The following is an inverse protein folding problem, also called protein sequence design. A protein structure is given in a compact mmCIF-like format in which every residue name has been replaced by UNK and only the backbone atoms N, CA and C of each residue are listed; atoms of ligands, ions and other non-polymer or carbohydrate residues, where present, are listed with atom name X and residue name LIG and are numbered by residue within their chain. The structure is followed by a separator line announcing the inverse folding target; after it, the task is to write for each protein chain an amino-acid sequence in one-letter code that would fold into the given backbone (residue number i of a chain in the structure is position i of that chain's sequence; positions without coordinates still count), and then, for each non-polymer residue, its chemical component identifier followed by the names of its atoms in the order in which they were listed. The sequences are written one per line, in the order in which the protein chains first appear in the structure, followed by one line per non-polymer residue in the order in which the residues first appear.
data_IF_747470549849
#
_entry.id   IF_747470549849
#
_cell.length_a   1.000
_cell.length_b   1.000
_cell.length_c   1.000
_cell.angle_alpha   90.00
_cell.angle_beta   90.00
_cell.angle_gamma   90.00
#
_symmetry.space_group_name_H-M   'P 1'
#
loop_
_entity.id
_entity.type
_entity.pdbx_description
1 polymer ?
#
# COMPACT_ATOMS: atom_id res chain seq x y z
N UNK A 1 -32.33 -22.33 -13.80
CA UNK A 1 -30.64 -22.45 -13.02
C UNK A 1 -30.15 -21.74 -13.40
N UNK A 2 -29.95 -20.77 -12.17
CA UNK A 2 -28.53 -19.44 -12.84
C UNK A 2 -27.49 -20.12 -12.39
N UNK A 3 -26.10 -20.65 -13.60
CA UNK A 3 -25.34 -21.24 -12.89
C UNK A 3 -24.38 -20.56 -12.21
N UNK A 4 -24.69 -20.40 -10.81
CA UNK A 4 -23.65 -19.93 -9.84
C UNK A 4 -22.21 -20.46 -10.13
N UNK A 5 -21.13 -19.33 -10.49
CA UNK A 5 -19.99 -19.57 -10.92
C UNK A 5 -19.48 -20.42 -9.36
N UNK A 6 -18.61 -21.03 -9.35
CA UNK A 6 -18.22 -22.19 -8.03
C UNK A 6 -16.94 -20.88 -7.61
N UNK A 7 -17.45 -20.76 -6.16
CA UNK A 7 -16.10 -19.78 -5.37
C UNK A 7 -14.64 -19.75 -6.12
N UNK A 8 -14.22 -18.85 -6.44
CA UNK A 8 -12.71 -19.20 -6.39
C UNK A 8 -12.35 -18.41 -5.20
N UNK A 9 -11.18 -19.35 -4.83
CA UNK A 9 -10.39 -18.92 -4.00
C UNK A 9 -8.63 -18.78 -4.17
N UNK A 10 -7.97 -18.00 -4.90
CA UNK A 10 -6.80 -17.51 -5.04
C UNK A 10 -5.69 -17.40 -4.36
N UNK A 11 -4.97 -18.34 -4.31
CA UNK A 11 -3.94 -18.53 -3.33
C UNK A 11 -2.15 -18.31 -4.37
N UNK A 12 -1.93 -17.38 -3.79
CA UNK A 12 -0.28 -17.02 -4.68
C UNK A 12 0.54 -17.18 -3.53
N UNK A 13 1.61 -18.02 -3.79
CA UNK A 13 2.71 -17.74 -2.68
C UNK A 13 4.31 -18.48 -3.46
N UNK A 14 5.30 -17.52 -2.99
CA UNK A 14 6.45 -17.13 -3.24
C UNK A 14 7.73 -18.00 -2.26
N UNK A 15 8.30 -18.82 -2.81
CA UNK A 15 9.55 -19.16 -1.89
C UNK A 15 10.66 -18.97 -2.49
N UNK A 16 12.00 -18.94 -1.79
CA UNK A 16 13.12 -18.65 -1.85
C UNK A 16 13.63 -19.37 -3.06
N UNK A 17 14.50 -18.66 -3.96
CA UNK A 17 15.21 -19.42 -5.36
C UNK A 17 16.24 -20.53 -5.06
N UNK A 18 16.79 -20.54 -4.03
CA UNK A 18 17.66 -21.65 -3.23
C UNK A 18 17.31 -23.00 -3.18
N UNK A 19 15.44 -23.21 -2.61
CA UNK A 19 14.90 -24.64 -2.14
C UNK A 19 14.09 -24.82 -3.50
N UNK A 20 14.18 -24.94 -4.38
CA UNK A 20 13.70 -25.59 -6.16
C UNK A 20 13.12 -26.73 -5.91
N UNK A 21 13.43 -27.68 -4.70
CA UNK A 21 13.30 -29.25 -4.92
C UNK A 21 11.65 -28.88 -4.08
N UNK A 22 12.14 -28.48 -2.96
CA UNK A 22 10.46 -27.99 -2.07
C UNK A 22 9.03 -27.28 -2.58
N UNK A 23 9.31 -26.93 -3.57
CA UNK A 23 8.83 -26.56 -4.45
C UNK A 23 8.10 -27.24 -5.66
N UNK A 24 9.01 -27.98 -6.24
CA UNK A 24 8.66 -28.60 -7.33
C UNK A 24 7.55 -29.86 -6.43
N UNK A 25 7.92 -30.39 -5.17
CA UNK A 25 7.19 -31.62 -4.80
C UNK A 25 5.88 -31.00 -4.12
N UNK A 26 5.96 -29.32 -3.80
CA UNK A 26 4.15 -29.01 -3.24
C UNK A 26 3.34 -28.88 -4.36
N UNK A 27 4.11 -28.43 -5.78
CA UNK A 27 3.43 -28.42 -6.97
C UNK A 27 2.60 -29.67 -7.62
N UNK A 28 3.61 -31.15 -7.23
CA UNK A 28 3.20 -31.86 -7.88
C UNK A 28 2.27 -33.24 -6.59
N UNK A 29 2.31 -32.19 -5.50
CA UNK A 29 1.45 -32.49 -4.22
C UNK A 29 0.01 -31.73 -4.76
N UNK A 30 -0.31 -30.75 -4.95
CA UNK A 30 -1.16 -29.58 -4.97
C UNK A 30 -2.02 -30.03 -6.48
N UNK A 31 -1.23 -30.57 -7.34
CA UNK A 31 -1.84 -31.36 -8.66
C UNK A 31 -2.20 -32.57 -8.60
N UNK A 32 -2.11 -33.30 -7.57
CA UNK A 32 -2.19 -34.51 -7.31
C UNK A 32 -3.73 -34.43 -6.55
N UNK A 33 -4.04 -33.10 -6.13
CA UNK A 33 -5.52 -33.05 -5.39
C UNK A 33 -6.36 -33.26 -6.40
N UNK A 34 -6.14 -33.01 -7.72
CA UNK A 34 -7.22 -32.86 -8.58
C UNK A 34 -8.75 -31.92 -8.42
N UNK A 35 -8.15 -31.25 -7.91
CA UNK A 35 -9.19 -29.86 -7.55
C UNK A 35 -8.75 -28.56 -7.68
N UNK A 36 -7.65 -28.37 -8.21
CA UNK A 36 -7.18 -27.15 -8.10
C UNK A 36 -6.37 -26.77 -9.76
N UNK A 37 -6.46 -25.30 -10.23
CA UNK A 37 -5.61 -25.35 -11.65
C UNK A 37 -4.36 -24.26 -11.27
N UNK A 38 -2.83 -25.11 -11.33
CA UNK A 38 -1.67 -24.06 -11.17
C UNK A 38 -1.69 -23.92 -12.70
N UNK A 39 -2.09 -21.83 -12.42
CA UNK A 39 -1.25 -21.69 -13.35
C UNK A 39 0.40 -21.66 -13.59
N UNK A 40 1.21 -22.39 -14.13
CA UNK A 40 2.66 -22.49 -14.04
C UNK A 40 3.04 -21.50 -15.73
N UNK A 41 2.73 -20.46 -15.56
CA UNK A 41 2.91 -19.30 -16.61
C UNK A 41 3.56 -18.77 -16.40
N UNK A 42 5.16 -18.55 -14.99
CA UNK A 42 5.99 -17.56 -15.44
C UNK A 42 7.04 -17.76 -14.77
N UNK A 43 8.20 -18.10 -14.97
CA UNK A 43 9.60 -17.59 -15.17
C UNK A 43 10.68 -17.71 -13.53
N UNK A 44 9.61 -16.91 -12.61
CA UNK A 44 9.97 -17.00 -10.75
C UNK A 44 8.93 -17.36 -9.85
N UNK A 45 10.20 -18.28 -8.94
CA UNK A 45 9.37 -18.73 -7.86
C UNK A 45 7.98 -18.61 -7.08
N UNK A 46 6.88 -18.19 -7.68
CA UNK A 46 5.75 -17.47 -7.56
C UNK A 46 4.20 -18.74 -8.04
N UNK A 47 3.68 -19.52 -7.08
CA UNK A 47 2.74 -20.32 -7.72
C UNK A 47 1.07 -19.67 -7.29
N UNK A 48 0.58 -19.71 -8.52
CA UNK A 48 -0.67 -19.68 -8.46
C UNK A 48 -1.50 -20.55 -8.48
N UNK A 49 -2.61 -20.84 -7.36
CA UNK A 49 -3.41 -21.84 -7.38
C UNK A 49 -4.70 -21.54 -6.67
N UNK A 50 -5.88 -22.04 -7.80
CA UNK A 50 -7.23 -21.37 -8.01
C UNK A 50 -8.09 -22.83 -7.15
N UNK A 51 -8.72 -22.46 -6.49
CA UNK A 51 -9.67 -23.83 -5.96
C UNK A 51 -11.55 -23.36 -6.25
N UNK A 52 -12.23 -24.37 -6.90
CA UNK A 52 -13.34 -23.93 -7.46
C UNK A 52 -14.75 -24.49 -6.29
N UNK A 53 -13.78 -24.88 -5.09
CA UNK A 53 -14.60 -25.08 -3.63
C UNK A 53 -13.91 -24.57 -2.28
N UNK A 54 -14.93 -24.30 -1.47
CA UNK A 54 -14.42 -23.83 -0.27
C UNK A 54 -13.51 -24.42 0.74
N UNK A 55 -12.31 -25.22 0.20
CA UNK A 55 -11.34 -25.67 0.91
C UNK A 55 -10.27 -25.69 0.29
N UNK A 56 -9.73 -25.04 0.76
CA UNK A 56 -8.38 -24.22 0.89
C UNK A 56 -7.66 -24.71 1.66
N UNK A 57 -8.00 -25.76 2.89
CA UNK A 57 -6.60 -26.10 3.83
C UNK A 57 -6.44 -26.91 3.80
N UNK A 58 -6.18 -27.76 2.63
CA UNK A 58 -5.17 -29.01 2.49
C UNK A 58 -4.51 -28.19 1.21
N UNK A 59 -5.05 -26.84 0.30
CA UNK A 59 -3.91 -26.22 -0.61
C UNK A 59 -2.24 -26.14 0.61
N UNK A 60 -2.87 -25.30 1.50
CA UNK A 60 -1.98 -24.27 2.47
C UNK A 60 -1.21 -25.66 3.59
N UNK A 61 -1.62 -26.73 3.98
CA UNK A 61 -0.99 -28.00 4.16
C UNK A 61 0.32 -28.44 3.00
N UNK A 62 0.01 -28.67 1.79
CA UNK A 62 1.05 -28.99 0.93
C UNK A 62 2.47 -27.63 0.98
N UNK A 63 1.66 -26.61 0.72
CA UNK A 63 3.06 -25.60 0.71
C UNK A 63 4.20 -25.63 1.67
N UNK A 64 4.84 -25.19 1.38
CA UNK A 64 6.51 -25.63 2.08
C UNK A 64 6.15 -24.86 3.51
N UNK A 65 6.79 -25.18 3.99
CA UNK A 65 6.76 -24.37 5.57
C UNK A 65 7.68 -23.25 5.69
N UNK A 66 8.68 -23.02 4.80
CA UNK A 66 9.74 -22.25 4.39
C UNK A 66 9.46 -20.89 3.68
N UNK A 67 7.90 -21.11 3.20
CA UNK A 67 7.28 -20.03 2.17
C UNK A 67 7.78 -18.96 2.37
N UNK A 68 8.12 -17.90 1.85
CA UNK A 68 8.28 -16.80 2.19
C UNK A 68 7.60 -15.65 2.07
N UNK A 69 6.59 -15.48 0.46
CA UNK A 69 5.50 -14.77 1.00
C UNK A 69 4.22 -15.43 0.37
N UNK A 70 2.96 -15.08 0.82
CA UNK A 70 2.21 -15.75 1.18
C UNK A 70 0.79 -15.01 0.91
N UNK A 71 0.06 -15.05 -0.69
CA UNK A 71 -1.28 -13.50 -0.94
C UNK A 71 -2.49 -14.62 -1.02
N UNK A 72 -3.07 -14.18 0.23
CA UNK A 72 -4.13 -14.93 0.10
C UNK A 72 -5.30 -13.86 -0.40
N UNK A 73 -5.86 -14.47 -2.04
CA UNK A 73 -6.70 -13.24 -2.15
C UNK A 73 -8.49 -13.68 -2.86
N UNK A 74 -9.42 -13.34 -2.70
CA UNK A 74 -10.64 -13.73 -3.27
C UNK A 74 -11.54 -12.91 -3.95
N UNK A 75 -11.19 -13.42 -5.91
CA UNK A 75 -12.46 -12.07 -6.22
C UNK A 75 -13.56 -12.31 -6.36
N UNK A 76 -14.24 -13.46 -5.70
CA UNK A 76 -15.57 -13.48 -5.68
C UNK A 76 -16.55 -12.84 -3.96
N UNK A 77 -17.75 -12.92 -4.76
CA UNK A 77 -18.63 -12.15 -3.50
C UNK A 77 -19.70 -13.10 -4.04
N UNK A 78 -20.11 -13.46 -2.97
CA UNK A 78 -19.35 -14.19 -1.05
C UNK A 78 -18.44 -14.49 -1.26
N UNK A 79 -17.30 -14.08 -0.80
CA UNK A 79 -15.45 -14.97 -0.47
C UNK A 79 -15.83 -15.95 -0.03
N UNK A 80 -15.40 -17.30 -0.20
CA UNK A 80 -15.14 -18.07 0.82
C UNK A 80 -14.05 -17.68 1.91
N UNK A 81 -14.30 -17.28 3.27
CA UNK A 81 -13.32 -16.66 4.12
C UNK A 81 -12.67 -17.86 4.62
N UNK A 82 -11.43 -17.40 5.38
CA UNK A 82 -10.48 -18.58 6.32
C UNK A 82 -11.11 -18.59 7.73
N UNK A 83 -11.72 -19.53 8.02
CA UNK A 83 -12.30 -19.70 9.68
C UNK A 83 -11.17 -19.94 10.05
N UNK A 84 -10.02 -20.47 9.67
CA UNK A 84 -8.60 -20.64 10.84
C UNK A 84 -7.37 -20.43 10.35
N UNK A 85 -6.84 -19.19 10.70
CA UNK A 85 -5.45 -18.81 10.54
C UNK A 85 -4.47 -19.48 11.22
N UNK A 86 -4.86 -20.60 12.01
CA UNK A 86 -3.78 -21.13 13.11
C UNK A 86 -2.39 -22.20 11.65
N UNK A 87 -3.18 -22.40 10.72
CA UNK A 87 -2.00 -22.45 10.01
C UNK A 87 -0.96 -22.12 9.11
N UNK A 88 -1.17 -20.25 9.46
CA UNK A 88 0.23 -19.33 9.40
C UNK A 88 1.45 -19.82 10.38
N UNK A 89 0.86 -20.23 11.75
CA UNK A 89 1.73 -20.98 12.85
C UNK A 89 2.51 -21.66 12.08
N UNK A 90 2.29 -22.25 11.11
CA UNK A 90 3.45 -23.03 10.43
C UNK A 90 4.89 -22.78 9.36
N UNK A 91 4.37 -21.65 9.05
CA UNK A 91 5.67 -20.77 7.67
C UNK A 91 6.89 -19.83 8.94
N UNK A 92 7.76 -20.37 8.88
CA UNK A 92 8.72 -20.05 9.98
C UNK A 92 9.84 -18.78 9.16
N UNK A 93 9.39 -18.77 7.66
CA UNK A 93 10.42 -17.67 6.97
C UNK A 93 8.95 -16.83 6.67
N UNK A 94 7.91 -16.58 6.47
CA UNK A 94 7.13 -15.85 6.06
C UNK A 94 7.74 -14.03 6.46
N UNK A 95 7.76 -13.94 4.63
CA UNK A 95 8.39 -11.91 5.14
C UNK A 95 7.37 -10.72 4.25
N UNK A 96 6.80 -11.62 3.49
CA UNK A 96 5.64 -11.03 3.19
C UNK A 96 4.10 -11.97 3.23
N UNK A 97 2.82 -11.49 3.82
CA UNK A 97 1.83 -11.79 3.78
C UNK A 97 0.99 -10.99 3.24
N UNK A 98 -0.06 -11.50 2.25
CA UNK A 98 -1.39 -10.54 1.70
C UNK A 98 -2.36 -11.28 2.25
N UNK A 99 -3.61 -10.37 2.90
CA UNK A 99 -4.41 -11.01 3.21
C UNK A 99 -6.16 -10.41 2.55
N UNK A 100 -6.58 -10.81 1.40
CA UNK A 100 -8.25 -9.84 1.18
C UNK A 100 -9.40 -10.40 1.23
N UNK A 101 -9.81 -9.65 1.76
CA UNK A 101 -11.64 -9.83 2.56
C UNK A 101 -12.07 -10.82 3.07
N UNK A 102 -10.97 -10.69 3.99
CA UNK A 102 -10.56 -11.41 5.48
C UNK A 102 -11.34 -11.01 6.67
N UNK A 103 -12.30 -11.53 7.08
CA UNK A 103 -12.80 -11.08 8.61
C UNK A 103 -11.47 -11.63 9.82
N UNK A 104 -11.08 -10.50 10.48
CA UNK A 104 -9.49 -10.83 11.10
C UNK A 104 -10.05 -11.07 12.82
N UNK A 105 -10.34 -11.68 13.72
CA UNK A 105 -10.30 -11.68 14.88
C UNK A 105 -9.02 -11.72 15.39
N UNK A 106 -8.96 -11.03 17.06
CA UNK A 106 -7.91 -10.99 17.95
C UNK A 106 -7.29 -12.20 17.59
N UNK A 107 -7.13 -13.63 17.41
CA UNK A 107 -6.28 -14.43 17.50
C UNK A 107 -5.83 -14.45 16.69
N UNK A 108 -6.39 -13.85 15.03
CA UNK A 108 -5.82 -14.16 13.72
C UNK A 108 -4.78 -12.95 13.88
N UNK A 109 -5.07 -11.57 14.67
CA UNK A 109 -3.90 -10.96 14.44
C UNK A 109 -2.44 -11.27 15.43
N UNK A 110 -2.94 -11.92 16.70
CA UNK A 110 -1.50 -12.44 17.51
C UNK A 110 -1.05 -13.24 16.23
N UNK A 111 -1.77 -14.15 15.62
CA UNK A 111 -0.77 -15.29 15.24
C UNK A 111 0.14 -14.46 14.09
N UNK A 112 -0.59 -13.33 13.42
CA UNK A 112 0.01 -12.62 12.47
C UNK A 112 1.16 -11.80 12.99
N UNK A 113 1.25 -11.14 14.08
CA UNK A 113 2.25 -10.53 15.30
C UNK A 113 3.11 -11.69 15.14
N UNK A 114 2.95 -12.80 15.75
CA UNK A 114 4.28 -13.58 15.76
C UNK A 114 5.24 -13.74 14.61
N UNK A 115 4.76 -13.20 13.34
CA UNK A 115 5.60 -13.59 12.05
C UNK A 115 6.27 -12.51 12.51
N UNK A 116 7.62 -12.65 13.42
CA UNK A 116 8.66 -11.79 13.39
C UNK A 116 9.68 -11.62 12.16
N UNK A 117 8.91 -12.16 11.03
CA UNK A 117 9.64 -12.44 9.93
C UNK A 117 8.81 -11.35 8.76
N UNK A 118 8.43 -10.66 9.19
CA UNK A 118 7.58 -9.99 8.11
C UNK A 118 8.00 -8.75 8.14
N UNK A 119 8.39 -8.16 6.84
CA UNK A 119 9.34 -7.20 6.05
C UNK A 119 7.48 -6.71 5.45
N UNK A 120 6.50 -6.95 4.80
CA UNK A 120 5.60 -6.58 3.73
C UNK A 120 4.14 -7.18 4.53
N UNK A 121 3.59 -6.41 4.72
CA UNK A 121 1.81 -6.74 5.25
C UNK A 121 1.06 -6.16 5.27
N UNK A 122 0.11 -6.93 4.02
CA UNK A 122 -1.02 -6.62 2.97
C UNK A 122 -2.59 -6.75 3.33
N UNK A 123 -3.58 -5.88 3.96
CA UNK A 123 -4.95 -6.22 4.32
C UNK A 123 -5.85 -5.46 4.14
N UNK A 124 -6.13 -6.07 2.92
CA UNK A 124 -7.26 -5.69 1.85
C UNK A 124 -8.66 -6.10 2.03
N UNK A 125 -9.66 -4.86 1.87
CA UNK A 125 -11.18 -4.80 2.17
C UNK A 125 -11.39 -6.19 3.57
N UNK A 126 -10.26 -6.00 4.52
CA UNK A 126 -10.26 -6.70 6.18
C UNK A 126 -11.35 -5.68 7.02
N UNK A 127 -11.93 -7.06 7.46
CA UNK A 127 -13.19 -6.49 8.61
C UNK A 127 -12.53 -6.91 9.94
N UNK A 128 -12.10 -6.11 11.05
CA UNK A 128 -11.26 -6.44 12.34
C UNK A 128 -12.26 -7.07 13.50
N UNK A 129 -12.23 -7.99 13.82
CA UNK A 129 -13.14 -8.22 14.80
C UNK A 129 -12.33 -8.02 16.23
N UNK A 130 -11.54 -7.08 16.99
CA UNK A 130 -11.47 -6.90 18.37
C UNK A 130 -10.41 -6.18 17.68
N UNK A 131 -8.80 -6.50 18.85
CA UNK A 131 -8.11 -5.71 19.02
C UNK A 131 -6.80 -5.80 18.23
N UNK A 132 -6.28 -5.01 18.15
CA UNK A 132 -5.27 -4.65 16.57
C UNK A 132 -3.76 -4.37 17.19
N UNK A 133 -3.86 -4.11 18.11
CA UNK A 133 -2.79 -3.50 18.55
C UNK A 133 -1.27 -3.97 18.56
N UNK A 134 -1.72 -5.69 18.70
CA UNK A 134 -0.52 -6.44 18.88
C UNK A 134 0.54 -6.95 17.48
N UNK A 135 -0.36 -6.14 16.11
CA UNK A 135 0.28 -5.56 14.82
C UNK A 135 1.44 -4.76 15.11
N UNK A 136 1.35 -3.85 16.19
CA UNK A 136 2.26 -3.18 16.47
C UNK A 136 4.11 -3.64 16.85
N UNK A 137 3.91 -4.54 17.08
CA UNK A 137 5.16 -5.64 17.25
C UNK A 137 5.95 -6.41 16.51
N UNK A 138 5.19 -5.80 14.57
CA UNK A 138 5.78 -6.39 13.89
C UNK A 138 7.17 -5.34 13.45
N UNK A 139 7.88 -4.87 14.23
CA UNK A 139 9.01 -3.97 14.38
C UNK A 139 10.07 -3.68 13.09
N UNK A 140 10.02 -5.28 12.12
CA UNK A 140 10.71 -4.88 11.49
C UNK A 140 9.76 -4.64 9.94
N UNK A 141 8.64 -4.15 10.24
CA UNK A 141 7.56 -3.83 8.72
C UNK A 141 9.09 -2.72 7.95
N UNK A 142 8.78 -2.35 6.09
CA UNK A 142 9.02 -1.80 5.53
C UNK A 142 7.99 -1.17 4.95
N UNK A 143 6.84 -2.88 4.53
CA UNK A 143 5.51 -1.96 4.18
C UNK A 143 4.43 -2.44 5.09
N UNK A 144 3.52 -1.70 4.73
CA UNK A 144 2.12 -1.71 5.59
C UNK A 144 1.04 -1.49 4.47
N UNK A 145 0.48 -2.05 3.95
CA UNK A 145 -0.99 -2.02 3.34
C UNK A 145 -2.33 -1.92 3.72
N UNK A 146 -3.11 -1.34 4.28
CA UNK A 146 -4.52 -1.46 5.09
C UNK A 146 -5.18 -0.33 4.22
N UNK A 147 -5.69 -1.23 2.98
CA UNK A 147 -6.96 -0.83 1.60
C UNK A 147 -8.49 -1.12 2.39
N UNK A 148 -9.41 -0.07 2.77
CA UNK A 148 -10.45 0.00 2.79
C UNK A 148 -10.61 -1.38 4.09
N UNK A 149 -9.64 -1.11 5.34
CA UNK A 149 -9.60 -1.34 6.52
C UNK A 149 -10.79 -1.20 7.56
N UNK A 150 -11.67 -2.13 7.81
CA UNK A 150 -13.20 -1.33 8.45
C UNK A 150 -12.70 -2.43 10.16
N UNK A 151 -12.94 -0.80 11.05
CA UNK A 151 -12.97 -1.15 12.43
C UNK A 151 -11.14 -1.34 12.86
N UNK A 152 -10.59 -0.64 12.64
CA UNK A 152 -9.08 -0.88 12.96
C UNK A 152 -8.82 -0.12 13.92
N UNK A 153 -7.74 -0.35 14.98
CA UNK A 153 -8.04 0.71 16.13
C UNK A 153 -7.02 1.87 15.59
N UNK A 154 -7.93 2.86 16.22
CA UNK A 154 -6.35 4.26 15.64
C UNK A 154 -5.49 4.30 17.36
N UNK A 155 -5.23 3.66 17.78
CA UNK A 155 -4.06 3.30 18.98
C UNK A 155 -3.15 2.28 18.29
N UNK A 156 -3.69 1.57 17.78
CA UNK A 156 -2.92 0.59 16.30
C UNK A 156 -2.12 1.17 15.73
N UNK A 157 -2.30 2.36 15.39
CA UNK A 157 -1.62 3.01 14.30
C UNK A 157 -0.76 4.10 15.09
N UNK A 158 -0.90 4.97 16.42
CA UNK A 158 -0.28 5.39 16.79
C UNK A 158 0.87 4.39 17.43
N UNK A 159 0.79 3.03 17.95
CA UNK A 159 1.83 2.24 18.33
C UNK A 159 2.47 1.54 17.53
N UNK A 160 1.89 1.38 16.46
CA UNK A 160 2.92 1.48 14.69
C UNK A 160 4.17 2.24 14.69
N UNK A 161 3.36 3.66 14.45
CA UNK A 161 4.32 4.91 14.71
C UNK A 161 5.70 4.98 15.17
N UNK A 162 4.94 4.38 16.31
CA UNK A 162 5.93 4.65 17.59
C UNK A 162 7.03 3.95 17.76
N UNK A 163 6.85 2.16 17.02
CA UNK A 163 7.32 1.31 17.53
C UNK A 163 8.26 0.70 15.89
N UNK A 164 7.61 0.80 14.73
CA UNK A 164 8.03 0.52 13.25
C UNK A 164 8.48 1.72 12.37
N UNK A 165 10.02 2.10 13.24
CA UNK A 165 10.45 3.03 11.99
C UNK A 165 11.62 2.51 10.79
N UNK A 166 10.89 1.20 10.65
CA UNK A 166 11.48 0.77 9.42
C UNK A 166 10.84 1.12 7.60
N UNK A 167 9.39 1.23 8.40
CA UNK A 167 8.51 1.64 7.20
C UNK A 167 8.83 2.32 6.43
N UNK A 168 8.64 1.84 5.35
CA UNK A 168 9.05 3.00 4.18
C UNK A 168 8.16 3.41 3.05
N UNK A 169 6.99 2.45 2.94
CA UNK A 169 5.84 2.45 2.55
C UNK A 169 4.27 1.80 3.55
N UNK A 170 3.63 3.23 3.19
CA UNK A 170 2.45 2.92 4.10
C UNK A 170 0.84 3.52 3.28
N UNK A 171 0.40 2.46 2.68
CA UNK A 171 -0.97 2.80 2.11
C UNK A 171 -2.08 2.53 3.23
N UNK A 172 -3.05 3.63 3.26
CA UNK A 172 -4.23 3.37 4.71
C UNK A 172 -5.18 4.34 3.54
N UNK A 173 -5.18 3.79 1.78
CA UNK A 173 -6.27 4.40 0.99
C UNK A 173 -7.85 3.39 1.07
N UNK A 174 -8.68 4.47 1.34
CA UNK A 174 -10.04 3.80 1.65
C UNK A 174 -10.27 3.94 3.30
N UNK A 175 -9.66 4.33 3.63
CA UNK A 175 -8.92 3.45 5.60
C UNK A 175 -10.20 5.25 6.02
N UNK A 176 -11.42 4.41 6.26
CA UNK A 176 -12.13 6.26 6.93
C UNK A 176 -12.66 6.51 8.07
N UNK A 177 -12.29 5.40 9.06
CA UNK A 177 -12.65 5.36 10.28
C UNK A 177 -11.45 5.71 11.27
N UNK A 178 -10.23 5.58 10.73
CA UNK A 178 -8.97 6.94 11.41
C UNK A 178 -9.15 8.34 11.31
N UNK A 179 -9.12 8.82 12.79
CA UNK A 179 -9.33 9.99 12.90
C UNK A 179 -8.11 11.16 12.43
N UNK A 180 -8.13 12.80 12.42
CA UNK A 180 -6.90 13.23 11.96
C UNK A 180 -6.12 13.50 13.08
N UNK A 181 -6.20 13.09 14.54
CA UNK A 181 -5.28 13.18 15.16
C UNK A 181 -4.49 12.02 15.62
N UNK A 182 -4.47 10.65 14.86
CA UNK A 182 -4.04 9.30 14.32
C UNK A 182 -3.32 9.67 13.34
N UNK A 183 -3.81 10.19 12.09
CA UNK A 183 -2.50 10.37 11.10
C UNK A 183 -1.68 11.43 10.81
N UNK A 184 -1.90 11.72 12.70
CA UNK A 184 -0.88 13.09 12.45
C UNK A 184 0.70 12.40 13.26
N UNK A 185 0.06 11.17 13.99
CA UNK A 185 1.46 10.39 14.12
C UNK A 185 2.45 9.94 13.15
N UNK A 186 1.74 9.52 11.91
CA UNK A 186 2.47 9.16 10.99
C UNK A 186 3.99 10.18 10.49
N UNK A 187 3.48 11.52 11.01
CA UNK A 187 4.97 11.98 10.77
C UNK A 187 6.51 11.59 11.64
N UNK A 188 6.22 10.30 12.37
CA UNK A 188 7.01 9.78 13.27
C UNK A 188 8.09 8.79 12.79
N UNK A 189 7.16 8.18 11.17
CA UNK A 189 8.08 7.30 10.72
C UNK A 189 9.07 8.42 9.82
N UNK A 190 10.24 8.47 10.22
CA UNK A 190 11.43 8.97 9.23
C UNK A 190 12.17 8.85 8.46
N UNK A 191 11.48 7.07 8.28
CA UNK A 191 12.23 6.72 6.67
C UNK A 191 10.69 6.31 5.85
N UNK A 192 9.52 7.15 5.69
CA UNK A 192 8.52 7.00 5.15
C UNK A 192 8.90 7.74 3.96
N UNK A 193 8.96 6.97 2.60
CA UNK A 193 9.03 7.60 0.95
C UNK A 193 7.89 7.31 0.57
N UNK A 194 6.93 6.50 0.98
CA UNK A 194 5.86 6.17 0.05
C UNK A 194 4.26 6.46 1.12
N UNK A 195 3.48 7.23 0.69
CA UNK A 195 1.95 7.34 1.86
C UNK A 195 0.96 7.81 0.71
N UNK A 196 -0.13 6.32 0.97
CA UNK A 196 -1.33 6.10 -0.21
C UNK A 196 -1.89 6.74 0.76
N UNK A 197 -3.02 7.95 0.60
CA UNK A 197 -4.20 8.17 1.20
C UNK A 197 -5.41 8.15 0.67
N UNK A 198 -4.81 7.95 -0.49
CA UNK A 198 -6.01 8.06 -1.65
C UNK A 198 -7.70 7.42 -1.40
N UNK A 199 -8.73 8.44 -1.48
CA UNK A 199 -10.20 8.10 -1.28
C UNK A 199 -10.41 8.08 0.38
N UNK A 200 -9.17 8.33 1.13
CA UNK A 200 -9.45 8.30 2.37
C UNK A 200 -10.17 10.10 3.18
N UNK A 201 -11.01 10.01 3.83
CA UNK A 201 -12.17 11.29 3.84
C UNK A 201 -11.59 12.44 4.99
N UNK A 202 -10.78 11.30 6.10
CA UNK A 202 -10.62 12.59 7.53
C UNK A 202 -9.12 13.00 7.21
N UNK A 203 -8.71 13.20 6.01
CA UNK A 203 -7.14 13.76 5.88
C UNK A 203 -6.75 15.66 5.59
N UNK A 204 -6.52 16.17 6.61
CA UNK A 204 -6.03 17.83 6.34
C UNK A 204 -5.09 17.74 6.61
N UNK A 205 -4.35 19.34 6.00
CA UNK A 205 -3.21 19.82 5.25
C UNK A 205 -2.25 19.47 6.89
N UNK A 206 -2.81 19.48 8.22
CA UNK A 206 -1.96 19.09 9.21
C UNK A 206 -1.34 17.94 9.36
N UNK A 207 -1.75 16.74 8.54
CA UNK A 207 -0.86 15.46 8.69
C UNK A 207 0.54 15.98 7.61
N UNK A 208 0.95 16.85 6.94
CA UNK A 208 1.96 16.66 6.11
C UNK A 208 3.25 17.82 7.00
N UNK A 209 2.33 17.97 8.19
CA UNK A 209 3.83 18.99 9.08
C UNK A 209 4.74 17.64 9.65
N UNK A 210 6.51 17.84 9.17
CA UNK A 210 7.27 17.38 9.82
C UNK A 210 7.75 15.58 8.79
N UNK A 211 6.81 15.84 8.13
CA UNK A 211 7.03 14.75 6.71
C UNK A 211 8.21 15.02 5.68
N UNK A 212 9.33 14.91 5.76
CA UNK A 212 10.56 15.40 5.04
C UNK A 212 10.98 14.54 4.27
N UNK A 213 10.70 13.31 3.80
CA UNK A 213 11.06 11.91 3.51
C UNK A 213 10.93 11.42 2.25
N UNK A 214 9.10 12.19 2.14
CA UNK A 214 8.26 11.65 1.16
C UNK A 214 8.84 11.57 -0.54
N UNK A 215 8.79 10.35 -1.49
CA UNK A 215 9.16 10.44 -2.85
C UNK A 215 7.72 10.78 -3.59
N UNK A 216 6.65 10.13 -2.90
CA UNK A 216 5.39 9.54 -3.46
C UNK A 216 4.50 9.75 -2.48
N UNK A 217 3.14 10.62 -2.97
CA UNK A 217 2.31 10.98 -1.71
C UNK A 217 0.99 10.60 -2.82
N UNK A 218 -0.21 10.01 -2.40
CA UNK A 218 -0.85 9.92 -3.17
C UNK A 218 -2.26 10.59 -1.97
N UNK A 219 -3.29 12.00 -2.46
CA UNK A 219 -4.34 12.08 -1.83
C UNK A 219 -4.78 12.38 -2.76
N UNK A 220 -5.30 11.47 -3.56
CA UNK A 220 -6.33 11.21 -4.51
C UNK A 220 -8.05 11.54 -3.77
N UNK A 221 -8.91 12.10 -4.08
CA UNK A 221 -10.21 12.20 -3.54
C UNK A 221 -10.19 12.66 -2.12
N UNK A 222 -8.67 12.92 -1.19
CA UNK A 222 -8.81 13.86 -0.14
C UNK A 222 -9.40 15.14 -0.04
N UNK A 223 -11.01 15.46 -0.03
CA UNK A 223 -11.13 16.79 -0.24
C UNK A 223 -10.59 18.17 0.92
N UNK A 224 -10.46 17.46 1.90
CA UNK A 224 -9.84 18.77 2.63
C UNK A 224 -8.28 18.98 2.59
N UNK A 225 -7.22 18.52 1.78
CA UNK A 225 -6.11 18.52 1.48
C UNK A 225 -6.42 19.78 0.37
N UNK A 226 -5.34 21.07 0.82
CA UNK A 226 -5.76 22.10 -0.13
C UNK A 226 -4.14 22.63 -0.25
N UNK A 227 -4.21 23.62 -1.21
CA UNK A 227 -2.60 24.70 -1.67
C UNK A 227 -1.96 24.65 -0.31
N UNK A 228 -2.51 24.79 1.11
CA UNK A 228 -1.37 25.01 2.09
C UNK A 228 -0.81 23.60 2.26
N UNK A 229 -1.37 22.33 2.51
CA UNK A 229 -0.70 21.08 2.69
C UNK A 229 0.58 20.86 1.19
N UNK A 230 0.06 20.74 0.34
CA UNK A 230 0.79 20.88 -0.78
C UNK A 230 2.14 21.42 -0.91
N UNK A 231 1.79 23.03 -0.40
CA UNK A 231 2.68 23.76 -0.09
C UNK A 231 3.61 23.26 1.12
N UNK A 232 3.35 22.67 1.84
CA UNK A 232 3.81 22.08 3.00
C UNK A 232 4.96 21.07 2.66
N UNK A 233 4.30 20.01 1.81
CA UNK A 233 5.02 18.72 0.93
C UNK A 233 5.93 19.24 0.07
N UNK A 234 5.43 20.26 -0.85
CA UNK A 234 6.13 20.78 -1.84
C UNK A 234 8.04 21.35 -1.16
N UNK A 235 7.65 21.78 -0.33
CA UNK A 235 8.61 22.80 0.42
C UNK A 235 9.73 21.73 1.70
N UNK A 236 9.00 21.09 2.00
CA UNK A 236 9.92 20.01 2.86
C UNK A 236 10.45 18.72 2.52
N UNK A 237 9.46 18.47 1.51
CA UNK A 237 10.11 17.24 0.89
C UNK A 237 10.55 17.03 -0.74
N UNK A 238 12.17 17.75 -0.22
CA UNK A 238 12.93 17.63 -1.35
C UNK A 238 13.17 16.91 -2.71
N UNK A 239 12.90 15.60 -2.41
CA UNK A 239 13.17 13.91 -3.09
C UNK A 239 11.63 13.78 -3.73
N UNK A 240 10.59 14.60 -3.34
CA UNK A 240 9.19 14.03 -4.22
C UNK A 240 9.42 13.91 -5.25
N UNK A 241 9.10 12.83 -5.91
CA UNK A 241 8.98 12.41 -7.43
C UNK A 241 7.60 12.55 -8.11
N UNK A 242 6.51 12.05 -7.39
CA UNK A 242 5.29 11.73 -7.62
C UNK A 242 4.20 12.08 -6.68
N UNK A 243 3.16 13.50 -7.02
CA UNK A 243 2.20 13.46 -6.31
C UNK A 243 0.35 13.61 -6.86
N UNK A 244 -0.32 12.12 -6.45
CA UNK A 244 -1.67 12.40 -6.46
C UNK A 244 -2.64 13.12 -6.10
N UNK A 245 -2.99 14.38 -6.49
CA UNK A 245 -3.66 14.95 -5.57
C UNK A 245 -5.11 15.43 -6.61
N UNK A 246 -5.70 14.90 -7.77
CA UNK A 246 -6.96 14.88 -8.04
C UNK A 246 -8.35 14.96 -6.86
N UNK A 247 -9.30 15.78 -7.27
CA UNK A 247 -10.13 15.56 -6.65
C UNK A 247 -10.28 15.82 -4.99
N UNK A 248 -9.09 16.72 -4.90
CA UNK A 248 -8.57 17.36 -3.61
C UNK A 248 -9.30 19.05 -3.76
N UNK A 249 -9.09 19.65 -2.76
CA UNK A 249 -9.20 21.14 -1.92
C UNK A 249 -8.28 21.96 -2.81
N UNK A 250 -7.66 21.53 -3.76
CA UNK A 250 -6.03 22.52 -4.54
C UNK A 250 -7.19 23.36 -5.24
N UNK A 251 -6.55 24.17 -5.76
CA UNK A 251 -6.69 25.19 -6.80
C UNK A 251 -5.42 25.52 -7.64
N UNK A 252 -5.06 26.45 -8.40
CA UNK A 252 -3.97 26.31 -9.96
C UNK A 252 -2.90 27.04 -8.81
N UNK A 253 -2.74 27.70 -7.42
CA UNK A 253 -1.84 27.83 -7.02
C UNK A 253 -0.80 26.88 -6.30
N UNK A 254 -1.15 25.69 -6.13
CA UNK A 254 -0.20 24.42 -5.96
C UNK A 254 0.36 24.46 -6.65
N UNK A 255 -0.40 24.46 -8.55
CA UNK A 255 0.63 23.93 -9.63
C UNK A 255 1.80 25.06 -10.01
N UNK A 256 1.29 26.45 -9.27
CA UNK A 256 2.54 27.61 -9.76
C UNK A 256 3.61 27.38 -8.67
N UNK A 257 3.23 26.80 -7.47
CA UNK A 257 4.07 26.67 -6.05
C UNK A 257 5.07 25.29 -6.60
N UNK A 258 4.78 24.64 -7.16
CA UNK A 258 5.16 23.08 -7.38
C UNK A 258 6.21 23.54 -8.65
N UNK A 259 5.75 24.35 -9.91
CA UNK A 259 7.06 25.21 -10.18
C UNK A 259 7.65 25.95 -10.08
N UNK A 260 7.34 26.88 -8.85
CA UNK A 260 8.44 27.81 -8.50
C UNK A 260 9.51 26.68 -7.33
N UNK A 261 9.04 25.85 -6.35
CA UNK A 261 9.99 25.01 -5.73
C UNK A 261 10.42 24.05 -6.22
N UNK A 262 10.33 23.73 -7.66
CA UNK A 262 10.99 22.63 -8.57
C UNK A 262 12.44 23.23 -8.97
N UNK A 263 12.49 24.86 -8.73
CA UNK A 263 13.03 24.78 -9.54
C UNK A 263 14.03 25.12 -8.94
N UNK A 264 14.21 25.40 -7.29
CA UNK A 264 15.41 25.82 -6.29
C UNK A 264 15.65 23.87 -5.79
N UNK A 265 15.06 23.01 -6.35
CA UNK A 265 15.76 21.83 -6.08
C UNK A 265 17.38 21.34 -6.62
N UNK A 266 17.88 21.36 -5.82
CA UNK A 266 19.40 21.34 -5.89
C UNK A 266 19.83 20.05 -6.81
N UNK A 267 18.76 19.12 -6.95
CA UNK A 267 19.05 17.21 -7.19
C UNK A 267 17.75 17.63 -8.62
N UNK A 268 18.27 16.88 -9.78
CA UNK A 268 17.50 17.16 -10.97
C UNK A 268 16.70 15.72 -10.85
N UNK A 269 16.14 15.68 -9.77
CA UNK A 269 14.75 15.05 -9.80
C UNK A 269 13.14 15.68 -10.75
N UNK A 270 12.95 14.63 -11.19
CA UNK A 270 11.94 15.08 -12.21
C UNK A 270 10.67 15.32 -11.14
N UNK A 271 9.66 16.07 -10.46
CA UNK A 271 8.53 16.17 -10.12
C UNK A 271 6.69 15.55 -10.53
N UNK A 272 6.31 14.83 -10.90
CA UNK A 272 5.27 14.28 -11.38
C UNK A 272 3.77 14.60 -11.03
N UNK A 273 2.97 15.44 -11.50
CA UNK A 273 1.64 15.97 -10.69
C UNK A 273 0.36 15.29 -11.96
N UNK A 274 -0.40 14.53 -10.53
CA UNK A 274 -1.62 13.67 -11.67
C UNK A 274 -2.63 14.58 -10.80
N UNK A 275 -3.61 15.13 -11.79
CA UNK A 275 -4.58 15.66 -11.84
C UNK A 275 -5.48 15.61 -13.16
N UNK A 276 -6.58 15.06 -12.70
CA UNK A 276 -8.13 14.75 -13.47
C UNK A 276 -7.91 14.30 -14.77
N UNK A 277 -7.19 12.99 -14.77
CA UNK A 277 -6.73 12.10 -15.58
C UNK A 277 -5.56 12.50 -16.43
N UNK A 278 -5.23 13.81 -16.61
CA UNK A 278 -4.02 14.16 -17.06
C UNK A 278 -2.86 14.14 -16.11
N UNK A 279 -1.41 14.60 -17.10
CA UNK A 279 -0.41 14.60 -15.91
C UNK A 279 0.46 15.92 -16.30
N UNK A 280 0.73 17.03 -15.68
CA UNK A 280 1.71 17.73 -15.32
C UNK A 280 3.04 17.28 -14.49
N UNK A 281 4.19 17.69 -16.00
CA UNK A 281 5.20 17.19 -15.51
C UNK A 281 6.30 18.06 -15.66
N UNK A 282 6.94 18.21 -14.62
CA UNK A 282 7.80 19.62 -14.28
C UNK A 282 9.01 19.27 -13.88
N UNK A 283 10.01 19.13 -15.08
CA UNK A 283 11.22 18.59 -15.90
C UNK A 283 11.91 20.55 -16.50
N UNK A 284 12.28 20.81 -14.72
CA UNK A 284 12.92 22.28 -15.16
C UNK A 284 14.48 21.95 -15.35
N UNK A 285 14.82 22.84 -16.25
CA UNK A 285 16.30 22.80 -16.57
C UNK A 285 16.46 24.39 -16.17
N UNK A 286 17.64 24.63 -15.36
CA UNK A 286 18.12 25.55 -15.29
C UNK A 286 18.04 26.90 -16.44
N UNK A 287 17.91 26.35 -17.48
CA UNK A 287 18.55 27.29 -18.71
C UNK A 287 16.94 27.98 -19.54
N UNK A 288 15.71 27.55 -19.00
CA UNK A 288 14.80 28.88 -19.69
C UNK A 288 14.53 29.42 -18.59
N UNK A 289 13.83 30.70 -19.11
CA UNK A 289 13.44 31.71 -17.97
C UNK A 289 14.71 32.99 -17.68
N UNK A 290 15.19 33.68 -17.80
CA UNK A 290 15.15 34.72 -17.75
C UNK A 290 14.00 35.45 -18.61
N UNK A 291 13.00 36.49 -17.93
CA UNK A 291 13.81 37.95 -17.04
C UNK A 291 12.33 38.33 -16.01
N UNK A 292 12.79 38.78 -15.15
CA UNK A 292 11.72 40.02 -14.14
C UNK A 292 10.61 40.46 -14.95
N UNK A 293 9.96 40.33 -13.81
CA UNK A 293 9.09 41.41 -13.24
C UNK A 293 7.88 41.99 -14.71
N UNK A 294 6.40 40.86 -14.61
CA UNK A 294 5.31 40.86 -15.11
C UNK A 294 4.65 39.70 -15.11
N UNK A 295 3.90 39.52 -14.12
CA UNK A 295 3.43 38.36 -13.96
C UNK A 295 2.15 37.66 -15.16
N UNK A 296 2.38 37.47 -15.99
CA UNK A 296 1.84 36.86 -17.14
C UNK A 296 1.19 35.25 -16.42
N UNK A 297 0.18 35.09 -16.35
CA UNK A 297 -0.57 33.61 -16.01
C UNK A 297 -0.86 32.79 -17.37
N UNK A 298 -0.85 33.18 -18.61
CA UNK A 298 -1.13 32.30 -19.13
C UNK A 298 -0.19 32.02 -19.73
N UNK A 299 1.16 32.70 -20.13
CA UNK A 299 2.43 32.13 -20.44
C UNK A 299 2.92 31.12 -19.50
N UNK A 300 3.29 31.10 -18.58
CA UNK A 300 3.46 29.99 -17.54
C UNK A 300 2.77 28.63 -17.72
N UNK A 301 1.47 29.14 -17.92
CA UNK A 301 0.46 27.87 -18.13
C UNK A 301 0.48 27.12 -19.23
N UNK A 302 1.10 27.86 -20.29
CA UNK A 302 1.48 27.20 -21.89
C UNK A 302 2.94 26.60 -21.46
N UNK A 303 3.68 26.82 -20.56
CA UNK A 303 4.78 26.08 -20.48
C UNK A 303 5.03 25.43 -19.80
N UNK A 304 3.97 24.57 -19.10
CA UNK A 304 3.70 23.48 -18.51
C UNK A 304 3.62 22.25 -19.70
N UNK A 305 4.16 21.29 -19.53
CA UNK A 305 3.86 20.30 -20.93
C UNK A 305 2.87 19.44 -20.21
N UNK A 306 1.39 19.89 -19.97
CA UNK A 306 0.66 19.00 -19.69
C UNK A 306 0.23 18.07 -20.76
N UNK A 307 0.51 16.68 -20.65
CA UNK A 307 0.69 15.58 -20.94
C UNK A 307 -0.90 14.95 -20.76
#
# INVERSE_FOLDING_TARGET
MKNYCPFILDIKFTIKKTNNTELRQAIESINSLKIFNINDDSIDDEITADSNDNFWEPILLEIPKAVEGLDLYSDDNPTPRIEDFSILKRFYNLCQLSLHKEILDSNTIKIIADKKSLINLELIDCIFLGNTVFLSNLTNLKQLTLINAENFDDDTIIDITNKCHYIQYLDLSMCNDFNNSTLRQLSNLDKLQVLNLSGTINVDDRIFYHMYHLRILDCWGCQDVTDVGIGIVLDQCVNIEKLYISKTGITHESIINAAKVSRDRKKNIVLKIYICDSVIIGNFKKSEFYKNDDYDYENELSKLKIY
#
